data_IF_200078666000
#
_entry.id   IF_200078666000
#
_cell.length_a   1.000
_cell.length_b   1.000
_cell.length_c   1.000
_cell.angle_alpha   90.00
_cell.angle_beta   90.00
_cell.angle_gamma   90.00
#
_symmetry.space_group_name_H-M   'P 1'
#
loop_
_entity.id
_entity.type
_entity.pdbx_description
1 polymer ?
#
# COMPACT_ATOMS: atom_id res chain seq x y z
N UNK A 1 -6.51 -34.23 8.79
CA UNK A 1 -6.67 -33.82 9.82
C UNK A 1 -7.55 -32.18 9.95
N UNK A 2 -8.07 -32.17 10.88
CA UNK A 2 -8.52 -30.55 11.22
C UNK A 2 -7.50 -29.28 11.15
N UNK A 3 -7.57 -28.75 10.13
CA UNK A 3 -6.94 -27.21 10.29
C UNK A 3 -6.55 -26.68 11.69
N UNK A 4 -5.52 -26.42 11.85
CA UNK A 4 -4.88 -25.74 13.48
C UNK A 4 -3.93 -24.76 12.74
N UNK A 5 -4.02 -23.85 12.90
CA UNK A 5 -3.08 -22.51 12.97
C UNK A 5 -1.64 -22.55 14.18
N UNK A 6 -1.88 -23.38 14.75
CA UNK A 6 -0.71 -23.20 15.91
C UNK A 6 0.30 -24.26 16.04
N UNK A 7 -0.34 -25.41 14.37
CA UNK A 7 1.03 -26.39 13.81
C UNK A 7 1.83 -25.25 13.20
N UNK A 8 2.77 -24.44 13.88
CA UNK A 8 3.58 -23.95 12.70
C UNK A 8 4.56 -24.44 12.21
N UNK A 9 4.97 -25.74 12.11
CA UNK A 9 5.60 -26.22 11.41
C UNK A 9 5.04 -26.96 10.18
N UNK A 10 4.13 -26.99 10.13
CA UNK A 10 3.20 -27.45 8.89
C UNK A 10 3.02 -26.62 8.06
N UNK A 11 3.26 -25.34 8.13
CA UNK A 11 3.59 -24.09 6.91
C UNK A 11 4.78 -23.84 6.35
N UNK A 12 4.26 -23.48 5.27
CA UNK A 12 5.65 -23.31 4.48
C UNK A 12 4.86 -22.15 3.01
N UNK A 13 6.17 -21.82 2.76
CA UNK A 13 5.84 -20.65 1.44
C UNK A 13 5.13 -19.02 2.14
N UNK A 14 5.73 -18.33 0.68
CA UNK A 14 5.25 -16.35 1.10
C UNK A 14 3.97 -16.45 -0.17
N UNK A 15 2.91 -16.21 0.64
CA UNK A 15 1.60 -16.23 -0.15
C UNK A 15 1.34 -14.44 -0.76
N UNK A 16 1.12 -13.99 -1.53
CA UNK A 16 0.02 -12.64 -2.03
C UNK A 16 -1.02 -13.25 -2.42
N UNK A 17 -1.96 -12.32 -2.27
CA UNK A 17 -3.48 -11.82 -2.79
C UNK A 17 -3.32 -11.10 -3.98
N UNK A 18 -3.59 -11.94 -4.96
CA UNK A 18 -3.44 -11.16 -6.37
C UNK A 18 -4.60 -10.20 -6.47
N UNK A 19 -4.58 -8.51 -6.22
CA UNK A 19 -5.62 -7.60 -6.37
C UNK A 19 -5.70 -7.60 -7.90
N UNK A 20 -7.13 -7.91 -8.23
CA UNK A 20 -7.76 -7.79 -9.29
C UNK A 20 -8.45 -6.91 -9.78
N UNK A 21 -9.27 -6.11 -10.59
CA UNK A 21 -10.50 -5.83 -10.73
C UNK A 21 -11.26 -5.32 -12.49
N UNK A 22 -11.69 -5.78 -12.68
CA UNK A 22 -12.48 -6.54 -14.07
C UNK A 22 -11.05 -6.67 -14.66
N UNK A 23 -10.40 -8.45 -14.87
CA UNK A 23 -9.50 -8.77 -15.02
C UNK A 23 -8.14 -7.86 -15.24
N UNK A 24 -8.00 -7.17 -14.61
CA UNK A 24 -7.07 -5.95 -15.02
C UNK A 24 -6.17 -6.03 -13.87
N UNK A 25 -4.76 -6.40 -13.24
CA UNK A 25 -3.95 -6.19 -11.77
C UNK A 25 -3.80 -5.18 -11.52
N UNK A 26 -4.39 -4.84 -10.08
CA UNK A 26 -3.56 -3.96 -9.61
C UNK A 26 -2.24 -3.61 -9.06
N UNK A 27 -1.94 -1.90 -9.26
CA UNK A 27 -0.58 -1.65 -9.11
C UNK A 27 0.58 -2.57 -7.99
N UNK A 28 -0.46 -2.54 -7.26
CA UNK A 28 -0.39 -3.14 -5.30
C UNK A 28 -0.07 -4.14 -5.34
N UNK A 29 -0.48 -5.37 -5.90
CA UNK A 29 0.10 -6.54 -6.54
C UNK A 29 1.17 -6.85 -6.89
N UNK A 30 1.80 -6.01 -7.77
CA UNK A 30 3.22 -5.98 -8.01
C UNK A 30 4.25 -6.13 -7.28
N UNK A 31 4.04 -4.90 -6.22
CA UNK A 31 4.91 -3.94 -5.22
C UNK A 31 4.76 -5.22 -4.16
N UNK A 32 3.54 -5.99 -4.07
CA UNK A 32 3.85 -7.20 -3.06
C UNK A 32 4.17 -8.47 -3.84
N UNK A 33 4.23 -8.73 -4.72
CA UNK A 33 4.61 -9.54 -5.08
C UNK A 33 6.55 -9.82 -5.21
N UNK A 34 6.75 -8.35 -5.99
CA UNK A 34 8.08 -7.85 -5.62
C UNK A 34 9.05 -8.11 -4.01
N UNK A 35 8.20 -7.33 -2.95
CA UNK A 35 8.57 -7.60 -1.72
C UNK A 35 8.59 -9.25 -1.16
N UNK A 36 7.52 -9.85 -1.79
CA UNK A 36 7.09 -11.05 -1.27
C UNK A 36 8.58 -11.98 -1.68
N UNK A 37 8.90 -11.40 -3.07
CA UNK A 37 10.11 -12.26 -3.41
C UNK A 37 11.66 -12.64 -2.47
N UNK A 38 11.32 -11.25 -2.19
CA UNK A 38 12.54 -10.79 -1.09
C UNK A 38 12.36 -11.73 0.21
N UNK A 39 11.23 -11.56 0.65
CA UNK A 39 10.82 -12.52 1.66
C UNK A 39 11.12 -14.01 1.74
N UNK A 40 10.61 -14.38 0.18
CA UNK A 40 10.80 -15.36 0.43
C UNK A 40 12.37 -16.20 0.04
N UNK A 41 13.07 -15.57 -0.60
CA UNK A 41 15.10 -15.85 -0.45
C UNK A 41 15.07 -16.00 0.43
N UNK A 42 14.39 -14.98 1.36
CA UNK A 42 15.59 -14.86 3.00
C UNK A 42 15.23 -16.42 3.37
N UNK A 43 13.91 -16.63 3.77
CA UNK A 43 13.61 -17.82 3.90
C UNK A 43 13.99 -19.29 2.92
N UNK A 44 13.96 -18.99 1.99
CA UNK A 44 14.77 -19.88 1.09
C UNK A 44 13.28 -20.70 0.76
N UNK A 45 12.21 -20.43 0.63
CA UNK A 45 10.90 -21.32 0.07
C UNK A 45 10.19 -20.50 -1.53
N UNK A 46 9.49 -20.81 -1.60
CA UNK A 46 8.70 -20.46 -3.15
C UNK A 46 7.47 -18.97 -2.60
N UNK A 47 7.84 -18.32 -3.69
CA UNK A 47 6.83 -17.07 -3.64
C UNK A 47 5.52 -17.10 -4.77
N UNK A 48 4.03 -17.47 -3.77
CA UNK A 48 3.07 -17.93 -4.81
C UNK A 48 2.29 -16.41 -4.35
N UNK A 49 1.54 -16.79 -5.83
CA UNK A 49 0.33 -15.76 -5.82
C UNK A 49 -1.05 -16.34 -5.99
N UNK A 50 -2.10 -15.93 -4.97
CA UNK A 50 -3.66 -16.91 -5.20
C UNK A 50 -4.22 -15.27 -5.61
N UNK A 51 -5.01 -16.02 -7.08
CA UNK A 51 -5.53 -14.81 -8.11
C UNK A 51 -6.95 -15.76 -8.28
N UNK A 52 -8.31 -14.72 -7.63
CA UNK A 52 -9.24 -14.70 -7.65
C UNK A 52 -10.46 -14.26 -8.88
N UNK A 53 -11.14 -14.66 -9.44
CA UNK A 53 -11.84 -13.92 -10.56
C UNK A 53 -12.79 -14.60 -11.77
N UNK A 54 -13.31 -14.03 -12.69
CA UNK A 54 -13.62 -14.88 -13.64
C UNK A 54 -13.16 -14.04 -14.73
N UNK A 55 -12.25 -15.81 -15.04
CA UNK A 55 -11.67 -15.18 -16.77
C UNK A 55 -10.17 -14.61 -16.59
N UNK A 56 -9.26 -15.08 -15.41
CA UNK A 56 -8.38 -14.33 -14.84
C UNK A 56 -7.33 -14.90 -15.35
N UNK A 57 -7.01 -15.87 -15.99
CA UNK A 57 -5.75 -16.93 -16.33
C UNK A 57 -5.13 -15.67 -17.02
N UNK A 58 -5.67 -15.22 -18.33
CA UNK A 58 -4.56 -13.91 -19.09
C UNK A 58 -3.38 -13.22 -18.31
N UNK A 59 -3.66 -13.17 -17.58
CA UNK A 59 -2.73 -11.96 -16.62
C UNK A 59 -2.31 -12.58 -15.19
N UNK A 60 -2.55 -13.71 -15.38
CA UNK A 60 -1.12 -14.68 -14.29
C UNK A 60 -0.04 -14.53 -14.55
N UNK A 61 0.35 -14.85 -15.88
CA UNK A 61 1.65 -15.00 -16.23
C UNK A 61 2.30 -13.70 -15.98
N UNK A 62 1.75 -12.28 -15.81
CA UNK A 62 2.45 -11.09 -15.38
C UNK A 62 3.25 -11.27 -13.94
N UNK A 63 2.90 -12.02 -13.09
CA UNK A 63 3.06 -12.11 -12.13
C UNK A 63 4.65 -12.77 -12.17
N UNK A 64 5.04 -13.42 -13.05
CA UNK A 64 6.50 -13.66 -13.25
C UNK A 64 7.52 -12.89 -13.37
N UNK A 65 7.07 -12.06 -14.28
CA UNK A 65 7.81 -10.68 -14.30
C UNK A 65 8.56 -9.75 -12.88
N UNK A 66 7.88 -9.90 -11.87
CA UNK A 66 7.91 -9.71 -10.66
C UNK A 66 8.36 -10.92 -9.66
N UNK A 67 8.76 -11.98 -10.37
CA UNK A 67 9.35 -13.13 -9.33
C UNK A 67 8.66 -14.12 -8.27
N UNK A 68 7.27 -14.07 -9.03
CA UNK A 68 6.73 -15.44 -8.30
C UNK A 68 6.87 -16.79 -8.87
N UNK A 69 6.70 -17.75 -7.99
CA UNK A 69 7.10 -19.30 -8.64
C UNK A 69 5.76 -19.87 -9.19
N UNK A 70 5.09 -19.54 -8.79
CA UNK A 70 3.32 -20.24 -8.97
C UNK A 70 2.64 -19.31 -8.51
N UNK A 71 1.13 -19.42 -9.24
CA UNK A 71 -0.18 -18.87 -8.88
C UNK A 71 -1.12 -19.64 -9.17
N UNK A 72 -1.91 -19.58 -7.79
CA UNK A 72 -2.79 -20.47 -7.69
C UNK A 72 -4.40 -19.52 -8.39
N UNK A 73 -4.85 -20.00 -9.09
CA UNK A 73 -5.93 -19.57 -9.82
C UNK A 73 -7.28 -19.75 -9.20
N UNK A 74 -8.05 -19.24 -8.88
CA UNK A 74 -9.23 -19.36 -8.71
C UNK A 74 -10.67 -18.98 -9.80
N UNK A 75 -10.78 -19.62 -10.41
CA UNK A 75 -11.71 -18.97 -11.54
C UNK A 75 -13.68 -19.66 -11.60
N UNK A 76 -14.34 -18.34 -11.40
CA UNK A 76 -15.50 -19.23 -11.32
C UNK A 76 -16.71 -17.27 -11.46
N UNK A 77 -17.45 -17.40 -12.10
CA UNK A 77 -18.25 -16.81 -12.29
C UNK A 77 -18.41 -15.90 -11.08
N UNK A 78 -18.85 -16.56 -9.56
CA UNK A 78 -18.93 -16.22 -8.64
C UNK A 78 -18.26 -15.41 -8.16
N UNK A 79 -17.06 -15.12 -8.56
CA UNK A 79 -15.87 -14.27 -8.01
C UNK A 79 -15.93 -13.20 -9.25
N UNK A 80 -16.77 -12.86 -10.14
CA UNK A 80 -16.63 -11.68 -10.83
C UNK A 80 -16.97 -10.28 -10.75
N UNK A 81 -17.18 -10.31 -9.30
CA UNK A 81 -17.02 -9.43 -8.93
C UNK A 81 -16.76 -9.63 -7.12
N UNK A 82 -16.00 -8.46 -6.57
CA UNK A 82 -15.83 -8.77 -5.31
C UNK A 82 -16.98 -8.68 -4.46
N UNK A 83 -17.18 -9.88 -3.43
CA UNK A 83 -17.69 -10.58 -2.42
C UNK A 83 -16.96 -10.87 -1.29
N UNK A 84 -17.24 -10.35 -0.10
CA UNK A 84 -16.54 -10.37 0.93
C UNK A 84 -16.34 -12.42 1.36
N UNK A 85 -17.62 -12.64 1.24
CA UNK A 85 -18.13 -13.95 2.28
C UNK A 85 -17.18 -14.95 0.75
N UNK A 86 -17.36 -14.61 -0.87
CA UNK A 86 -16.68 -15.44 -1.80
C UNK A 86 -15.47 -16.02 -1.75
N UNK A 87 -14.69 -14.33 -1.15
CA UNK A 87 -13.33 -14.68 -1.62
C UNK A 87 -12.89 -14.97 -0.13
N UNK A 88 -13.34 -14.43 1.18
CA UNK A 88 -12.79 -15.20 2.17
C UNK A 88 -13.20 -16.57 2.25
N UNK A 89 -14.01 -17.09 1.32
CA UNK A 89 -14.53 -18.88 1.50
C UNK A 89 -12.97 -19.53 0.74
N UNK A 90 -13.14 -18.99 -0.60
CA UNK A 90 -11.82 -19.57 -1.15
C UNK A 90 -10.27 -19.54 -0.61
N UNK A 91 -10.17 -18.07 -0.13
CA UNK A 91 -8.91 -18.39 -0.08
C UNK A 91 -8.51 -18.83 1.52
N UNK A 92 -9.65 -19.06 2.22
CA UNK A 92 -9.83 -19.68 3.73
C UNK A 92 -9.03 -21.52 3.29
N UNK A 93 -10.43 -21.78 2.63
CA UNK A 93 -10.01 -22.97 2.04
C UNK A 93 -8.53 -23.16 1.22
N UNK A 94 -8.12 -22.73 0.58
CA UNK A 94 -7.10 -22.71 -0.22
C UNK A 94 -5.84 -22.46 0.81
N UNK A 95 -6.28 -21.80 2.12
CA UNK A 95 -4.69 -21.61 3.00
C UNK A 95 -5.18 -22.68 3.89
N UNK A 96 -6.44 -23.55 4.38
CA UNK A 96 -6.35 -24.96 5.30
C UNK A 96 -5.75 -25.77 4.00
N UNK A 97 -5.81 -26.35 3.22
CA UNK A 97 -4.94 -27.25 1.98
C UNK A 97 -3.81 -27.13 2.33
N UNK A 98 -3.04 -25.47 1.62
CA UNK A 98 -1.64 -25.48 1.05
C UNK A 98 -1.08 -25.09 2.58
N UNK A 99 -1.27 -24.70 2.97
CA UNK A 99 -0.56 -23.81 4.42
C UNK A 99 0.50 -22.99 4.15
N UNK A 100 -0.05 -21.68 3.78
CA UNK A 100 1.47 -20.72 3.35
C UNK A 100 2.08 -20.06 4.69
N UNK A 101 3.00 -19.97 4.96
CA UNK A 101 3.63 -19.73 6.40
C UNK A 101 3.17 -17.88 6.05
N UNK A 102 2.94 -16.89 5.32
CA UNK A 102 2.87 -16.14 5.31
C UNK A 102 1.86 -15.54 4.02
N UNK A 103 1.34 -14.56 4.42
CA UNK A 103 -0.16 -14.25 3.54
C UNK A 103 -0.48 -12.48 3.60
N UNK A 104 0.01 -12.25 2.46
CA UNK A 104 0.30 -11.07 2.50
C UNK A 104 -1.08 -10.41 1.16
N UNK A 105 -1.80 -9.11 1.33
CA UNK A 105 -2.28 -8.13 1.01
C UNK A 105 -2.22 -6.90 0.69
N UNK A 106 -2.63 -6.39 -0.14
CA UNK A 106 -2.44 -4.95 -0.37
C UNK A 106 -3.57 -4.40 0.62
N UNK A 107 -3.32 -3.03 1.66
CA UNK A 107 -4.08 -2.35 2.03
C UNK A 107 -5.12 -1.63 1.49
N UNK A 108 -5.56 -2.12 0.31
CA UNK A 108 -6.72 -1.45 -0.33
C UNK A 108 -7.77 -1.24 -0.14
N UNK A 109 -9.22 -0.77 -0.72
CA UNK A 109 -10.38 -0.97 0.20
C UNK A 109 -10.69 -2.52 0.31
N UNK A 110 -10.51 -2.92 -1.07
CA UNK A 110 -10.71 -4.59 -1.06
C UNK A 110 -9.73 -5.29 0.38
N UNK A 111 -8.84 -5.79 0.49
CA UNK A 111 -7.61 -5.61 1.54
C UNK A 111 -8.10 -5.60 2.53
N UNK A 112 -8.30 -4.30 3.12
CA UNK A 112 -8.85 -3.67 4.14
C UNK A 112 -10.36 -5.06 4.66
N UNK A 113 -11.29 -4.54 4.06
CA UNK A 113 -11.91 -5.77 4.06
C UNK A 113 -11.47 -7.41 4.32
N UNK A 114 -10.95 -7.53 3.18
CA UNK A 114 -10.57 -9.32 2.83
C UNK A 114 -9.97 -9.87 4.07
N UNK A 115 -8.89 -9.19 4.50
CA UNK A 115 -7.95 -9.92 5.32
C UNK A 115 -7.99 -10.12 6.41
N UNK A 116 -8.65 -9.05 7.17
CA UNK A 116 -9.18 -9.04 8.60
C UNK A 116 -10.43 -10.62 8.33
N UNK A 117 -11.12 -10.89 7.43
CA UNK A 117 -12.24 -11.25 7.76
C UNK A 117 -11.60 -12.93 7.43
N UNK A 118 -10.55 -13.18 6.53
CA UNK A 118 -9.70 -13.99 6.30
C UNK A 118 -8.68 -14.75 7.61
N UNK A 119 -8.11 -13.49 8.54
CA UNK A 119 -7.70 -13.43 9.64
C UNK A 119 -8.23 -14.60 10.95
N UNK A 120 -9.52 -13.82 10.80
CA UNK A 120 -10.79 -14.18 11.72
C UNK A 120 -11.16 -15.98 11.85
N UNK A 121 -11.23 -16.37 10.57
CA UNK A 121 -11.76 -17.10 9.96
C UNK A 121 -10.67 -18.55 10.30
N UNK A 122 -8.95 -18.21 10.02
CA UNK A 122 -7.95 -18.97 10.48
C UNK A 122 -7.67 -18.90 11.20
N UNK A 123 -8.26 -17.97 12.29
CA UNK A 123 -7.83 -18.33 13.66
C UNK A 123 -6.79 -17.68 13.91
N UNK A 124 -6.34 -16.61 12.71
CA UNK A 124 -4.51 -16.33 13.12
C UNK A 124 -4.51 -14.68 12.99
N UNK A 125 -3.04 -14.45 13.64
CA UNK A 125 -3.18 -12.65 13.87
C UNK A 125 -2.49 -11.56 12.00
N UNK A 126 -3.23 -10.75 12.35
CA UNK A 126 -3.47 -9.49 11.39
C UNK A 126 -2.37 -8.53 11.66
N UNK A 127 -1.19 -8.48 10.66
CA UNK A 127 -0.69 -7.01 10.88
C UNK A 127 -1.77 -5.76 10.24
N UNK A 128 -2.17 -4.73 10.46
CA UNK A 128 -2.68 -3.95 9.44
C UNK A 128 -1.79 -2.88 8.98
N UNK A 129 -2.26 -2.15 7.69
CA UNK A 129 -1.33 -0.96 7.18
C UNK A 129 0.02 -1.07 7.09
N UNK A 130 1.01 -2.10 7.18
CA UNK A 130 2.45 -2.21 6.80
C UNK A 130 3.07 -1.23 6.04
N UNK A 131 4.48 -1.14 6.50
CA UNK A 131 5.30 -0.07 5.42
C UNK A 131 6.39 -0.60 5.01
N UNK A 132 6.37 -1.69 6.67
CA UNK A 132 8.15 -2.36 6.03
C UNK A 132 7.49 -3.33 6.17
N UNK A 133 8.59 -4.52 5.94
CA UNK A 133 8.47 -6.46 5.96
C UNK A 133 10.03 -6.66 6.07
N UNK A 134 10.51 -7.54 7.11
CA UNK A 134 11.70 -8.30 7.17
C UNK A 134 12.00 -9.20 7.71
N UNK A 135 12.66 -10.64 7.38
CA UNK A 135 12.52 -11.92 7.49
C UNK A 135 14.04 -12.06 8.70
N UNK A 136 14.94 -11.66 8.16
CA UNK A 136 16.01 -11.90 8.07
C UNK A 136 16.56 -10.59 9.65
N UNK A 137 16.80 -11.21 11.08
CA UNK A 137 16.87 -10.62 12.02
C UNK A 137 18.06 -9.39 11.70
N UNK A 138 19.38 -9.78 11.42
CA UNK A 138 20.50 -8.84 11.07
C UNK A 138 20.10 -7.71 10.15
N UNK A 139 19.33 -8.18 9.31
CA UNK A 139 18.85 -6.43 8.59
C UNK A 139 18.18 -5.87 9.21
N UNK A 140 17.34 -6.57 9.76
CA UNK A 140 16.09 -5.72 10.47
C UNK A 140 16.88 -4.87 11.47
N UNK A 141 17.75 -5.44 12.40
CA UNK A 141 18.31 -4.63 13.28
C UNK A 141 19.14 -3.44 12.69
N UNK A 142 19.49 -3.74 11.61
CA UNK A 142 20.22 -2.79 10.84
C UNK A 142 19.34 -1.19 10.58
N UNK A 143 17.97 -1.92 10.09
CA UNK A 143 17.32 -1.13 9.59
C UNK A 143 16.52 -0.41 10.89
N UNK A 144 16.59 -1.05 12.07
CA UNK A 144 16.20 -0.09 13.49
C UNK A 144 16.70 0.67 14.14
N UNK A 145 18.61 -0.04 13.78
CA UNK A 145 19.58 1.47 13.88
C UNK A 145 19.20 2.82 12.81
N UNK A 146 18.54 2.41 12.02
CA UNK A 146 18.96 3.84 11.18
C UNK A 146 17.22 4.83 10.96
N UNK A 147 16.31 4.15 11.38
CA UNK A 147 15.23 4.26 11.47
C UNK A 147 14.49 4.30 12.78
N UNK A 148 14.83 3.97 13.74
CA UNK A 148 14.46 4.17 15.22
C UNK A 148 15.13 5.03 16.15
N UNK A 149 14.68 5.27 17.21
CA UNK A 149 14.56 6.25 18.60
C UNK A 149 15.35 5.05 19.53
N UNK A 150 15.16 3.17 19.48
CA UNK A 150 15.47 2.34 20.29
C UNK A 150 17.04 2.53 20.81
N UNK A 151 17.09 2.24 21.95
CA UNK A 151 18.96 2.19 22.29
C UNK A 151 19.76 0.79 21.38
N UNK A 152 20.81 1.23 21.16
CA UNK A 152 21.51 0.22 20.94
C UNK A 152 21.28 -1.33 21.46
N UNK A 153 21.77 -1.18 22.85
CA UNK A 153 21.31 -2.65 23.81
C UNK A 153 20.03 -3.18 23.58
N UNK A 154 19.26 -2.55 23.70
CA UNK A 154 17.56 -3.31 23.20
C UNK A 154 17.62 -3.72 21.87
N UNK A 155 18.27 -3.11 20.47
CA UNK A 155 18.22 -3.54 19.39
C UNK A 155 18.58 -4.95 19.49
N UNK A 156 20.16 -4.78 19.62
CA UNK A 156 21.12 -6.41 19.74
C UNK A 156 19.98 -7.48 20.92
N UNK A 157 19.41 -6.98 21.90
CA UNK A 157 18.50 -8.59 22.36
C UNK A 157 17.30 -9.06 21.88
N UNK A 158 16.87 -7.88 20.53
CA UNK A 158 15.68 -8.40 19.83
C UNK A 158 16.12 -9.95 19.28
N UNK A 159 15.02 -10.78 19.32
CA UNK A 159 15.06 -12.22 18.54
C UNK A 159 14.47 -13.22 19.39
N UNK A 160 14.00 -12.51 20.61
CA UNK A 160 13.28 -13.63 21.46
C UNK A 160 12.06 -12.84 21.68
N UNK A 161 10.67 -13.22 22.40
CA UNK A 161 9.57 -12.34 23.03
C UNK A 161 9.12 -13.20 24.03
N UNK A 162 8.78 -12.48 24.85
CA UNK A 162 7.92 -13.55 25.89
C UNK A 162 6.45 -13.42 25.59
N UNK A 163 5.69 -14.19 26.23
CA UNK A 163 4.41 -14.20 25.84
C UNK A 163 3.68 -15.36 26.91
N UNK A 164 3.12 -14.69 27.34
CA UNK A 164 2.55 -15.73 28.83
C UNK A 164 3.37 -16.55 29.54
N UNK A 165 4.44 -15.97 29.72
CA UNK A 165 6.51 -16.33 30.63
C UNK A 165 6.51 -17.32 30.00
N UNK A 166 6.34 -17.52 28.48
CA UNK A 166 7.19 -18.53 27.49
C UNK A 166 8.33 -17.61 26.66
N UNK A 167 9.35 -17.81 26.45
CA UNK A 167 10.18 -17.26 25.66
C UNK A 167 9.90 -17.75 23.99
N UNK A 168 9.33 -16.96 23.22
CA UNK A 168 9.21 -17.60 21.84
C UNK A 168 10.31 -16.93 21.13
N UNK A 169 11.27 -18.12 20.24
CA UNK A 169 12.06 -17.34 18.97
C UNK A 169 11.79 -16.62 17.73
N UNK A 170 11.88 -15.92 17.47
CA UNK A 170 11.22 -14.52 16.36
C UNK A 170 12.09 -14.13 15.51
N UNK A 171 13.49 -14.90 15.36
CA UNK A 171 14.46 -14.83 14.58
C UNK A 171 14.35 -14.82 13.06
N UNK A 172 13.23 -15.67 13.03
CA UNK A 172 13.07 -16.40 11.65
C UNK A 172 11.32 -15.85 11.03
N UNK A 173 10.63 -15.50 12.42
CA UNK A 173 9.40 -14.75 12.06
C UNK A 173 9.35 -13.80 11.02
N UNK A 174 8.28 -13.25 10.21
CA UNK A 174 8.60 -11.83 9.81
C UNK A 174 7.91 -10.42 10.68
N UNK A 175 8.85 -9.57 10.54
CA UNK A 175 8.64 -8.21 11.19
C UNK A 175 8.16 -7.61 10.63
N UNK A 176 6.57 -7.43 10.74
CA UNK A 176 5.57 -6.17 10.28
C UNK A 176 5.78 -5.01 11.05
N UNK A 177 6.28 -3.93 10.33
CA UNK A 177 6.23 -2.74 11.10
C UNK A 177 5.10 -1.93 10.31
N UNK A 178 4.53 -1.11 11.41
CA UNK A 178 3.39 0.00 10.72
C UNK A 178 3.21 1.03 11.72
N UNK A 179 3.24 2.51 10.97
CA UNK A 179 2.91 3.73 11.45
C UNK A 179 1.83 3.62 12.42
N UNK A 180 2.02 3.98 13.92
CA UNK A 180 0.80 4.15 15.16
C UNK A 180 1.35 5.85 15.65
N UNK A 181 -0.29 6.14 15.79
CA UNK A 181 -0.34 7.67 16.58
C UNK A 181 -0.37 8.75 15.14
N UNK A 182 -0.54 8.20 14.02
CA UNK A 182 -0.05 9.31 13.07
C UNK A 182 0.97 9.45 12.38
N UNK A 183 1.66 7.92 12.19
CA UNK A 183 3.18 8.39 12.31
C UNK A 183 4.36 8.52 13.12
N UNK A 184 4.22 8.91 14.13
CA UNK A 184 5.23 9.70 15.09
C UNK A 184 5.92 8.45 15.79
N UNK A 185 4.81 7.35 15.82
CA UNK A 185 5.48 5.68 16.59
C UNK A 185 5.31 4.95 15.32
N UNK A 186 6.72 3.92 15.46
CA UNK A 186 6.64 2.67 14.22
C UNK A 186 6.19 1.74 15.18
N UNK A 187 5.44 0.87 15.50
CA UNK A 187 5.18 -0.78 15.70
C UNK A 187 5.45 -1.68 15.20
N UNK A 188 6.56 -2.49 15.40
CA UNK A 188 6.48 -3.69 15.28
C UNK A 188 6.15 -5.05 15.39
N UNK A 189 5.36 -5.66 14.73
CA UNK A 189 4.30 -6.61 15.12
C UNK A 189 4.91 -8.34 15.02
N UNK A 190 4.80 -9.07 15.59
CA UNK A 190 5.11 -10.51 15.60
C UNK A 190 4.05 -11.41 15.74
N UNK A 191 4.17 -12.39 15.18
CA UNK A 191 2.86 -13.36 14.83
C UNK A 191 3.99 -14.91 15.30
N UNK A 192 4.07 -15.26 16.49
CA UNK A 192 5.13 -16.68 17.16
C UNK A 192 4.49 -17.27 17.07
N UNK A 193 3.04 -17.48 17.16
CA UNK A 193 1.99 -18.55 17.84
C UNK A 193 0.68 -19.39 16.48
N UNK A 194 0.87 -18.27 15.70
CA UNK A 194 -0.25 -18.99 14.46
C UNK A 194 0.43 -18.80 13.27
N UNK A 195 -0.26 -19.29 12.46
CA UNK A 195 0.04 -19.24 10.82
C UNK A 195 -0.86 -19.31 9.70
N UNK A 196 -1.48 -18.77 8.83
CA UNK A 196 -0.47 -17.94 7.95
C UNK A 196 -0.28 -16.56 9.12
N UNK A 197 1.18 -16.36 8.58
CA UNK A 197 1.40 -14.66 9.39
C UNK A 197 0.86 -13.67 8.51
N UNK A 198 -0.17 -13.13 8.71
CA UNK A 198 -1.09 -12.02 7.68
C UNK A 198 -0.35 -10.61 7.82
N UNK A 199 -0.86 -9.88 6.81
CA UNK A 199 -0.44 -8.34 6.70
C UNK A 199 -1.24 -7.27 5.63
N UNK A 200 -1.53 -6.91 6.03
CA UNK A 200 -2.16 -5.63 4.82
C UNK A 200 -0.93 -4.67 4.89
N UNK A 201 -0.65 -4.69 3.18
CA UNK A 201 0.74 -3.76 2.95
C UNK A 201 0.18 -2.27 2.49
N UNK A 202 0.53 -1.13 2.72
CA UNK A 202 0.05 0.05 2.58
C UNK A 202 0.35 0.41 0.73
N UNK A 203 -0.71 0.81 -0.05
CA UNK A 203 -0.63 0.52 -1.47
C UNK A 203 1.15 2.13 -1.76
N UNK A 204 1.83 2.12 -2.70
CA UNK A 204 2.84 2.79 -2.72
C UNK A 204 3.98 2.73 -1.98
N UNK A 205 4.43 2.00 -1.22
CA UNK A 205 5.00 2.09 -0.12
C UNK A 205 6.66 0.97 -0.50
N UNK A 206 5.99 -0.18 -1.14
CA UNK A 206 6.85 -0.87 -1.83
C UNK A 206 7.08 -0.92 -3.21
N UNK A 207 8.92 -1.00 -3.21
CA UNK A 207 9.42 -0.80 -4.54
C UNK A 207 8.71 -2.07 -5.82
N UNK A 208 8.21 -1.59 -6.70
CA UNK A 208 8.35 -2.96 -7.81
C UNK A 208 9.42 -3.09 -8.00
N UNK A 209 10.02 -4.30 -8.29
CA UNK A 209 11.44 -4.40 -8.59
C UNK A 209 11.23 -6.14 -9.83
N UNK A 210 11.58 -5.78 -11.33
CA UNK A 210 11.45 -6.62 -12.33
C UNK A 210 12.42 -7.94 -11.86
N UNK A 211 11.68 -9.08 -12.13
CA UNK A 211 12.71 -9.92 -11.62
C UNK A 211 11.91 -11.54 -12.35
N UNK A 212 12.57 -11.29 -13.73
CA UNK A 212 12.03 -12.07 -14.67
C UNK A 212 11.56 -14.01 -14.24
N UNK A 213 10.87 -14.91 -13.87
CA UNK A 213 10.89 -15.94 -13.55
C UNK A 213 10.27 -16.63 -15.04
N UNK A 214 10.14 -17.96 -15.03
CA UNK A 214 9.30 -18.95 -15.77
C UNK A 214 8.13 -19.16 -13.91
N UNK A 215 6.72 -19.18 -14.65
CA UNK A 215 5.78 -19.35 -13.72
C UNK A 215 4.74 -20.42 -13.95
N UNK A 216 4.82 -21.45 -12.71
CA UNK A 216 3.49 -22.44 -12.60
C UNK A 216 2.29 -21.85 -12.59
N UNK A 217 1.89 -21.80 -12.96
CA UNK A 217 0.21 -21.77 -13.51
C UNK A 217 -1.22 -23.01 -12.56
N UNK A 218 -1.39 -22.77 -11.70
CA UNK A 218 -2.12 -24.51 -10.73
C UNK A 218 -3.85 -23.77 -11.10
N UNK A 219 -4.21 -24.94 -11.18
CA UNK A 219 -5.81 -24.58 -11.06
C UNK A 219 -6.44 -25.59 -9.82
N UNK A 220 -6.63 -25.00 -8.56
CA UNK A 220 -7.16 -26.15 -7.79
C UNK A 220 -8.55 -26.23 -7.76
N UNK A 221 -9.30 -28.16 -7.67
CA UNK A 221 -10.39 -27.67 -7.21
C UNK A 221 -10.68 -27.12 -5.92
N UNK A 222 -11.71 -26.32 -6.03
CA UNK A 222 -12.50 -25.60 -5.13
C UNK A 222 -14.27 -25.65 -5.25
N UNK A 223 -14.76 -25.78 -3.93
CA UNK A 223 -16.19 -25.64 -3.69
C UNK A 223 -16.67 -23.97 -3.55
N UNK A 224 -17.83 -23.71 -4.71
CA UNK A 224 -18.24 -22.42 -4.00
C UNK A 224 -19.68 -22.22 -5.16
N UNK A 225 -20.59 -22.04 -3.93
CA UNK A 225 -21.71 -21.89 -4.46
C UNK A 225 -22.61 -20.06 -4.27
N UNK A 226 -23.39 -20.02 -4.86
CA UNK A 226 -24.41 -19.44 -4.24
C UNK A 226 -25.15 -18.95 -3.10
N UNK A 227 -25.07 -20.05 -2.61
CA UNK A 227 -25.41 -20.22 -0.78
C UNK A 227 -24.19 -20.26 -0.15
N UNK A 228 -23.26 -19.87 -0.11
CA UNK A 228 -22.04 -18.99 0.32
C UNK A 228 -22.10 -17.91 0.13
N UNK A 229 -22.56 -17.05 -0.71
CA UNK A 229 -22.62 -15.34 -0.73
C UNK A 229 -23.95 -14.91 -0.08
N UNK A 230 -23.70 -14.30 0.53
CA UNK A 230 -24.59 -13.46 1.87
C UNK A 230 -25.14 -12.25 0.84
N UNK A 231 -24.46 -11.42 0.27
CA UNK A 231 -24.26 -10.19 -0.63
C UNK A 231 -24.59 -10.46 -2.03
N UNK A 232 -25.37 -9.53 -2.58
CA UNK A 232 -25.76 -9.54 -4.05
C UNK A 232 -25.05 -8.09 -4.56
N UNK A 233 -23.90 -7.91 -5.52
CA UNK A 233 -23.79 -7.19 -6.59
C UNK A 233 -24.46 -6.53 -7.47
N UNK A 234 -25.55 -5.56 -6.73
CA UNK A 234 -26.92 -4.60 -7.76
C UNK A 234 -26.36 -3.94 -8.64
N UNK A 235 -25.50 -3.32 -8.72
CA UNK A 235 -24.58 -2.43 -9.53
C UNK A 235 -23.03 -2.02 -9.33
N UNK A 236 -22.51 -2.05 -10.88
CA UNK A 236 -21.03 -1.63 -10.32
C UNK A 236 -20.96 0.14 -11.39
N UNK A 237 -21.08 1.02 -10.68
CA UNK A 237 -21.13 1.97 -11.69
C UNK A 237 -19.61 2.84 -11.93
N UNK A 238 -18.72 2.57 -12.89
CA UNK A 238 -17.81 3.32 -13.79
C UNK A 238 -17.68 4.44 -13.19
N UNK A 239 -16.98 5.12 -12.92
CA UNK A 239 -16.56 6.48 -12.69
C UNK A 239 -16.71 6.62 -14.27
N UNK A 240 -17.31 7.74 -14.62
CA UNK A 240 -17.17 8.31 -15.81
C UNK A 240 -15.71 9.59 -16.37
N UNK A 241 -15.49 9.61 -14.98
CA UNK A 241 -13.64 10.12 -15.94
C UNK A 241 -12.52 9.14 -15.24
N UNK A 242 -11.36 8.96 -15.61
CA UNK A 242 -10.33 8.39 -15.50
C UNK A 242 -9.84 8.96 -14.17
N UNK A 243 -10.07 7.64 -12.89
CA UNK A 243 -9.42 8.31 -11.78
C UNK A 243 -8.03 9.06 -11.81
N UNK A 244 -8.11 10.00 -11.06
CA UNK A 244 -6.50 10.53 -11.07
C UNK A 244 -5.82 9.65 -10.33
N UNK A 245 -4.37 9.06 -11.24
CA UNK A 245 -3.61 7.84 -10.27
C UNK A 245 -2.30 8.97 -9.54
N UNK A 246 -2.33 9.28 -8.27
CA UNK A 246 -1.63 9.93 -7.51
C UNK A 246 -0.66 9.12 -7.01
N UNK A 247 -1.10 7.59 -7.25
CA UNK A 247 0.19 6.77 -7.10
C UNK A 247 1.29 6.54 -7.48
N UNK A 248 0.90 6.10 -8.81
CA UNK A 248 1.51 6.30 -10.09
C UNK A 248 2.36 7.53 -10.83
N UNK A 249 2.04 8.44 -10.17
CA UNK A 249 2.51 10.36 -10.37
C UNK A 249 4.09 10.49 -10.47
N UNK A 250 4.82 10.93 -10.93
CA UNK A 250 6.24 11.44 -10.99
C UNK A 250 6.28 12.90 -10.32
N UNK A 251 4.98 13.65 -10.42
CA UNK A 251 5.14 15.15 -9.97
C UNK A 251 3.38 15.06 -9.88
N UNK A 252 3.44 15.85 -8.72
CA UNK A 252 2.07 16.22 -8.10
C UNK A 252 2.21 17.60 -6.91
N UNK A 253 0.80 17.99 -7.78
CA UNK A 253 0.56 19.69 -7.37
C UNK A 253 -0.75 19.68 -6.67
N UNK A 254 -0.25 19.75 -4.84
CA UNK A 254 -1.49 19.81 -4.60
C UNK A 254 -2.10 21.06 -3.82
N UNK A 255 -3.28 20.95 -4.00
CA UNK A 255 -3.82 22.19 -3.11
C UNK A 255 -4.14 22.08 -1.50
N UNK A 256 -4.16 22.83 -0.96
CA UNK A 256 -4.56 23.41 0.71
C UNK A 256 -5.53 24.54 0.74
N UNK A 257 -6.27 24.29 1.81
CA UNK A 257 -7.25 25.36 2.46
C UNK A 257 -6.31 26.94 2.01
N UNK A 258 -5.45 27.18 1.82
CA UNK A 258 -5.06 28.62 1.23
C UNK A 258 -5.84 28.83 0.14
N UNK A 259 -6.22 28.26 -0.97
CA UNK A 259 -7.07 28.73 -1.76
C UNK A 259 -8.56 28.89 -1.77
N UNK A 260 -8.71 29.34 -0.31
CA UNK A 260 -10.00 29.01 0.30
C UNK A 260 -10.65 30.68 -0.24
N UNK A 261 -9.55 31.62 -0.55
CA UNK A 261 -10.04 33.19 -1.17
C UNK A 261 -10.73 33.23 -2.31
N UNK A 262 -10.06 32.08 -3.07
CA UNK A 262 -10.65 31.88 -4.78
C UNK A 262 -10.31 30.63 -5.38
N UNK A 263 -11.07 29.87 -5.02
CA UNK A 263 -11.20 27.88 -4.67
C UNK A 263 -11.03 27.24 -6.55
N UNK A 264 -11.94 28.21 -7.21
CA UNK A 264 -11.99 27.71 -8.48
C UNK A 264 -10.40 28.26 -9.32
N UNK A 265 -10.11 29.51 -8.69
CA UNK A 265 -8.57 29.65 -9.41
C UNK A 265 -7.56 29.42 -8.97
N UNK A 266 -7.78 28.51 -7.39
CA UNK A 266 -6.50 27.98 -7.09
C UNK A 266 -6.65 26.64 -7.77
N UNK A 267 -8.05 25.90 -8.16
CA UNK A 267 -7.66 24.64 -8.20
C UNK A 267 -6.89 24.83 -9.90
N UNK A 268 -7.58 25.75 -11.02
CA UNK A 268 -6.92 25.93 -11.98
C UNK A 268 -5.76 26.19 -12.21
N UNK A 269 -4.74 26.73 -11.28
CA UNK A 269 -3.62 27.46 -11.26
C UNK A 269 -2.89 25.90 -11.14
N UNK A 270 -3.27 24.77 -10.27
CA UNK A 270 -2.67 23.53 -9.78
C UNK A 270 -2.52 23.04 -10.91
N UNK A 271 -3.81 22.84 -11.84
CA UNK A 271 -4.06 21.82 -12.94
C UNK A 271 -3.06 22.46 -14.01
N UNK A 272 -2.80 24.02 -14.36
CA UNK A 272 -1.76 24.23 -14.89
C UNK A 272 -0.52 24.50 -14.83
N UNK A 273 -0.17 24.08 -13.19
CA UNK A 273 1.29 23.77 -13.14
C UNK A 273 1.23 22.55 -13.22
N UNK A 274 0.33 21.72 -12.88
CA UNK A 274 0.58 20.05 -13.05
C UNK A 274 0.39 19.85 -14.45
N UNK A 275 0.23 20.32 -15.61
CA UNK A 275 -0.15 20.00 -17.06
C UNK A 275 1.57 20.38 -17.34
N UNK A 276 1.69 21.58 -17.15
CA UNK A 276 3.11 21.84 -17.69
C UNK A 276 3.98 20.95 -16.85
N UNK A 277 4.28 20.34 -15.65
CA UNK A 277 5.13 19.48 -15.28
C UNK A 277 5.18 18.12 -15.68
N UNK A 278 3.78 17.76 -16.57
CA UNK A 278 3.52 16.57 -16.62
C UNK A 278 2.95 15.61 -15.77
N UNK A 279 1.95 16.03 -14.61
CA UNK A 279 1.84 15.61 -13.86
C UNK A 279 0.52 15.80 -13.35
N UNK A 280 -0.57 15.45 -11.94
CA UNK A 280 -1.66 15.29 -11.74
C UNK A 280 -1.78 16.44 -10.18
N UNK A 281 -3.26 16.65 -10.20
CA UNK A 281 -3.80 17.43 -9.27
C UNK A 281 -3.94 16.52 -7.98
N UNK A 282 -3.21 16.94 -6.44
CA UNK A 282 -3.82 16.50 -5.62
C UNK A 282 -4.35 17.36 -4.35
N UNK A 283 -4.82 17.15 -3.82
CA UNK A 283 -5.33 17.73 -2.85
C UNK A 283 -5.29 17.46 -0.84
N UNK A 284 -5.51 18.31 -0.49
CA UNK A 284 -5.46 18.22 1.27
C UNK A 284 -7.02 17.72 1.79
N UNK A 285 -7.01 17.18 2.76
CA UNK A 285 -8.60 16.47 3.51
C UNK A 285 -8.94 17.54 3.41
N UNK A 286 -8.91 18.91 3.76
CA UNK A 286 -9.59 19.74 4.43
C UNK A 286 -10.17 20.48 2.87
N UNK A 287 -9.73 20.37 1.61
CA UNK A 287 -10.31 20.48 0.19
C UNK A 287 -11.46 19.32 0.14
N UNK A 288 -11.53 18.39 0.54
CA UNK A 288 -12.53 17.22 0.00
C UNK A 288 -12.96 17.40 1.30
N UNK A 289 -13.24 17.80 2.47
CA UNK A 289 -14.39 17.64 3.32
C UNK A 289 -15.47 19.27 3.20
N UNK A 290 -14.61 20.52 2.68
CA UNK A 290 -15.16 21.41 2.08
C UNK A 290 -15.69 21.44 0.32
N UNK A 291 -15.83 20.08 0.02
CA UNK A 291 -16.57 19.96 -1.57
C UNK A 291 -15.73 20.85 -2.15
N UNK A 292 -14.51 20.89 -2.61
CA UNK A 292 -13.84 21.52 -3.49
C UNK A 292 -13.25 21.05 -4.18
N UNK A 293 -12.94 19.65 -4.20
CA UNK A 293 -12.55 18.75 -4.98
C UNK A 293 -12.84 17.19 -4.52
N UNK A 294 -12.31 16.05 -5.11
CA UNK A 294 -12.85 14.90 -5.07
C UNK A 294 -12.39 14.18 -4.29
N UNK A 295 -12.74 12.89 -3.59
CA UNK A 295 -12.01 12.48 -2.65
C UNK A 295 -10.72 11.45 -3.57
N UNK A 296 -10.94 11.14 -4.80
CA UNK A 296 -9.84 10.54 -4.97
C UNK A 296 -8.43 11.59 -5.40
N UNK A 297 -8.60 12.60 -5.54
CA UNK A 297 -7.41 13.70 -5.05
C UNK A 297 -6.67 13.81 -3.59
N UNK A 298 -7.41 13.22 -2.75
CA UNK A 298 -6.91 13.50 -1.79
C UNK A 298 -5.39 12.40 -0.96
N UNK A 299 -4.61 13.48 -0.56
CA UNK A 299 -3.42 13.11 -0.32
C UNK A 299 -3.08 13.01 1.25
N UNK A 300 -2.79 12.04 2.36
CA UNK A 300 -2.33 11.88 3.65
C UNK A 300 -2.85 10.96 4.06
N UNK A 301 -2.91 10.24 5.59
CA UNK A 301 -2.95 9.33 6.19
C UNK A 301 -4.23 8.64 5.93
N UNK A 302 -5.19 9.64 5.74
CA UNK A 302 -6.69 9.26 5.28
C UNK A 302 -7.00 8.92 3.83
N UNK A 303 -6.02 9.33 2.87
CA UNK A 303 -6.27 9.26 1.42
C UNK A 303 -5.13 8.33 0.76
N UNK A 304 -4.68 8.91 -0.06
CA UNK A 304 -3.33 8.41 -0.68
C UNK A 304 -2.38 8.59 0.20
N UNK A 305 -1.29 7.45 0.03
CA UNK A 305 -0.19 8.12 0.61
C UNK A 305 0.74 7.69 -0.94
N UNK A 306 1.90 8.93 -1.50
CA UNK A 306 2.35 9.22 -2.65
C UNK A 306 3.74 9.17 -2.17
N UNK A 307 4.75 8.57 -3.10
CA UNK A 307 6.20 9.39 -3.44
C UNK A 307 6.51 9.74 -4.88
N UNK A 308 6.11 10.70 -5.13
CA UNK A 308 6.60 11.46 -6.82
C UNK A 308 7.98 11.74 -6.08
N UNK A 309 8.22 12.04 -8.07
CA UNK A 309 9.93 12.84 -7.39
C UNK A 309 9.84 14.18 -7.12
N UNK A 310 8.51 15.13 -7.84
CA UNK A 310 8.11 16.43 -7.01
C UNK A 310 7.05 16.28 -6.67
N UNK A 311 6.60 16.94 -5.18
CA UNK A 311 5.38 17.55 -4.35
C UNK A 311 5.28 19.12 -4.23
N UNK A 312 4.45 19.27 -4.83
CA UNK A 312 4.22 20.96 -5.17
C UNK A 312 2.83 21.04 -3.57
N UNK A 313 3.19 22.02 -3.20
CA UNK A 313 2.30 22.27 -1.73
C UNK A 313 1.55 23.38 -1.86
N UNK A 314 0.86 23.62 -2.50
CA UNK A 314 0.32 25.20 -2.43
C UNK A 314 -0.43 25.42 -1.76
N UNK A 315 -0.42 26.51 -0.76
CA UNK A 315 -1.43 26.79 0.55
C UNK A 315 -1.95 25.62 1.43
N UNK A 316 -1.20 24.59 1.80
CA UNK A 316 -0.80 23.49 2.87
C UNK A 316 -0.19 23.73 4.08
N UNK A 317 -1.31 23.74 5.10
CA UNK A 317 -1.00 24.06 6.58
C UNK A 317 0.54 23.13 6.71
N UNK A 318 0.49 21.46 6.53
CA UNK A 318 1.63 20.92 6.62
C UNK A 318 0.91 19.81 8.44
N UNK A 319 -0.68 20.00 8.36
CA UNK A 319 -0.88 18.69 9.30
C UNK A 319 0.36 17.43 9.15
N UNK A 320 0.36 17.01 10.71
CA UNK A 320 0.95 15.52 10.50
C UNK A 320 0.46 14.56 9.36
N UNK A 321 -0.87 14.25 9.53
CA UNK A 321 -2.18 13.71 8.94
C UNK A 321 -1.63 13.58 7.26
N UNK A 322 -1.52 15.13 6.71
CA UNK A 322 -0.88 15.16 5.33
C UNK A 322 0.74 15.12 5.17
N UNK A 323 1.40 15.37 5.89
CA UNK A 323 2.80 15.05 5.64
C UNK A 323 3.22 13.73 5.56
N UNK A 324 2.19 12.62 6.55
CA UNK A 324 2.17 11.61 6.45
C UNK A 324 2.29 10.51 4.92
N UNK A 325 1.50 11.39 4.16
CA UNK A 325 1.02 10.57 2.97
C UNK A 325 1.69 11.67 1.61
N UNK A 326 2.90 12.27 2.15
CA UNK A 326 3.65 12.65 1.28
C UNK A 326 5.22 13.24 1.29
N UNK A 327 5.96 13.23 2.48
CA UNK A 327 7.23 13.68 3.24
C UNK A 327 8.20 12.56 2.90
N UNK A 328 7.55 11.54 2.30
CA UNK A 328 8.26 10.52 1.64
C UNK A 328 8.70 11.37 -0.08
N UNK A 329 8.09 12.41 -0.56
CA UNK A 329 8.75 12.51 -1.93
C UNK A 329 10.29 12.30 -2.22
N UNK A 330 10.60 12.69 -3.58
CA UNK A 330 11.81 12.97 -3.41
C UNK A 330 12.26 14.30 -3.67
N UNK A 331 11.17 15.03 -3.71
CA UNK A 331 11.38 16.70 -3.40
C UNK A 331 10.09 17.33 -2.93
N UNK A 332 10.15 18.36 -2.12
CA UNK A 332 9.45 18.65 -2.08
C UNK A 332 9.51 20.23 -1.66
N UNK A 333 8.14 21.16 -2.70
CA UNK A 333 7.94 22.03 -2.92
C UNK A 333 6.73 22.65 -2.55
N UNK A 334 7.57 23.86 -1.47
CA UNK A 334 5.63 24.45 -0.60
C UNK A 334 5.94 25.86 -0.72
N UNK A 335 4.53 26.45 -0.82
CA UNK A 335 4.10 27.67 -1.23
C UNK A 335 2.88 27.75 -0.53
N UNK A 336 3.28 28.99 0.94
CA UNK A 336 2.67 29.10 1.42
C UNK A 336 2.88 30.83 2.05
N UNK A 337 1.76 31.37 2.72
CA UNK A 337 1.95 32.80 3.35
C UNK A 337 2.32 33.20 4.79
N UNK A 338 2.34 32.29 5.28
CA UNK A 338 2.29 31.52 6.78
C UNK A 338 3.65 31.41 6.52
N UNK A 339 5.02 31.77 7.17
CA UNK A 339 6.35 31.45 6.87
C UNK A 339 6.68 30.27 8.46
N UNK A 340 5.71 30.54 9.16
CA UNK A 340 5.78 29.43 10.45
C UNK A 340 5.15 28.01 10.05
N UNK A 341 4.59 27.70 8.86
CA UNK A 341 3.59 26.68 8.79
C UNK A 341 4.55 25.42 8.31
N UNK A 342 4.01 24.26 9.56
CA UNK A 342 4.73 23.12 9.62
C UNK A 342 5.23 22.36 8.42
N UNK A 343 4.57 22.92 6.96
CA UNK A 343 5.06 22.01 5.94
C UNK A 343 6.10 22.45 5.89
N UNK A 344 7.07 23.54 5.66
CA UNK A 344 8.29 23.75 5.73
C UNK A 344 9.43 22.87 5.87
N UNK A 345 8.65 22.23 7.15
CA UNK A 345 9.60 21.02 8.35
C UNK A 345 10.57 20.43 6.74
N UNK A 346 8.85 19.89 6.29
CA UNK A 346 9.49 18.85 5.20
C UNK A 346 9.90 19.15 3.86
N UNK A 347 9.64 20.63 3.70
CA UNK A 347 10.35 21.04 2.29
C UNK A 347 11.48 21.26 2.28
N UNK A 348 11.97 20.49 1.01
CA UNK A 348 13.33 20.69 0.63
C UNK A 348 13.86 22.57 -0.06
N UNK A 349 12.42 23.09 -0.64
CA UNK A 349 12.28 24.43 -0.83
C UNK A 349 11.26 25.31 -0.72
N UNK A 350 10.88 26.24 0.20
CA UNK A 350 9.95 26.78 1.12
C UNK A 350 9.69 28.44 0.16
N UNK A 351 8.67 28.66 -0.25
CA UNK A 351 8.50 29.64 -0.80
C UNK A 351 7.71 30.74 0.17
N UNK A 352 7.88 31.50 0.81
CA UNK A 352 6.58 32.84 1.56
C UNK A 352 5.97 33.41 0.68
N UNK A 353 4.91 33.18 0.23
CA UNK A 353 4.09 33.96 -0.58
C UNK A 353 2.90 33.65 -0.43
N UNK A 354 2.12 34.88 -1.64
CA UNK A 354 0.67 34.11 -1.96
C UNK A 354 0.89 33.52 -3.20
N UNK A 355 0.41 31.92 -3.23
CA UNK A 355 0.31 31.12 -4.12
C UNK A 355 -0.21 31.96 -5.99
N UNK A 356 -1.15 32.44 -5.46
CA UNK A 356 -1.82 33.27 -6.95
C UNK A 356 -0.88 34.16 -7.73
N UNK A 357 0.01 34.77 -6.77
CA UNK A 357 1.38 35.63 -7.36
C UNK A 357 2.21 35.00 -7.99
N UNK A 358 2.89 33.95 -7.18
CA UNK A 358 3.66 32.48 -7.35
C UNK A 358 3.30 31.91 -8.09
N UNK A 359 2.74 31.38 -8.13
CA UNK A 359 2.20 30.20 -9.32
C UNK A 359 2.05 30.72 -10.38
N UNK A 360 1.89 31.69 -11.11
CA UNK A 360 1.96 32.07 -12.73
C UNK A 360 3.20 32.54 -12.71
N UNK A 361 4.08 32.69 -11.86
CA UNK A 361 5.46 32.98 -12.63
C UNK A 361 5.80 31.99 -12.73
N UNK A 362 5.56 30.85 -11.31
CA UNK A 362 6.79 29.13 -12.31
C UNK A 362 5.98 28.99 -12.96
N UNK A 363 5.04 28.83 -13.78
CA UNK A 363 4.51 28.23 -14.65
C UNK A 363 4.91 28.97 -15.78
N UNK A 364 5.04 30.52 -15.72
CA UNK A 364 6.04 30.91 -17.01
C UNK A 364 7.21 30.89 -17.22
N UNK A 365 8.27 30.32 -15.91
CA UNK A 365 9.28 30.49 -15.44
C UNK A 365 9.54 28.39 -16.56
N UNK A 366 8.71 27.94 -16.00
CA UNK A 366 9.24 26.65 -16.17
C UNK A 366 8.78 26.62 -17.92
N UNK A 367 7.90 27.07 -18.68
CA UNK A 367 7.54 27.13 -19.86
C UNK A 367 8.96 27.75 -20.80
N UNK A 368 9.32 29.03 -20.40
CA UNK A 368 10.33 29.48 -21.11
C UNK A 368 11.71 28.18 -21.09
N UNK A 369 11.79 27.51 -19.44
CA UNK A 369 12.93 26.89 -19.87
C UNK A 369 13.01 25.61 -20.56
N UNK A 370 11.36 24.97 -21.13
CA UNK A 370 11.32 24.35 -21.29
C UNK A 370 11.05 24.35 -23.24
N UNK A 371 10.93 25.65 -23.23
CA UNK A 371 11.25 26.19 -24.81
C UNK A 371 12.50 26.57 -25.13
N UNK A 372 13.29 26.32 -24.28
CA UNK A 372 14.79 26.91 -24.32
C UNK A 372 15.59 25.58 -24.67
N UNK A 373 15.04 24.61 -24.25
CA UNK A 373 15.44 23.07 -24.56
C UNK A 373 15.44 22.39 -26.06
#
# INVERSE_FOLDING_TARGET
MAFNSADIGAFKNVWVFCEQRQGKMMPTTFELISEGRKLADELGVELCGILLGDNVDGIAPELGNYGADKVYVYNSPLLKDYTTDAYTKVISEAVEEIKPEILLFGASNIGRDLAPRCAARLHTGLCADCTHLDIDMPIYKNFLKEASTLPAERIERLGTVKINGADHDVSRDIKMTRPAFGGHLMASIFCPRFRPAMATVRPGVMKKRECKKDIDILHPAFNLTEADIKTEVVEVVKAAKKLVDLIGADFIVSVGRGISKDVEKGIKLAEELAEVLGGVVGSSRACVDAGWITADHQVGQTGKTVHPKVYVALGISGAIQHKAGMQDSECIIAVNKNDTAPIFEVADYGIVGDLFKVVPELIESIKAQKAAK
#
